data_IF_965547352708
#
_entry.id   IF_965547352708
#
_cell.length_a   1.000
_cell.length_b   1.000
_cell.length_c   1.000
_cell.angle_alpha   90.00
_cell.angle_beta   90.00
_cell.angle_gamma   90.00
#
_symmetry.space_group_name_H-M   'P 1'
#
loop_
_entity.id
_entity.type
_entity.pdbx_description
1 polymer ?
#
# COMPACT_ATOMS: atom_id res chain seq x y z
N UNK A 1 11.14 19.96 -4.20
CA UNK A 1 9.59 20.58 -3.63
C UNK A 1 8.56 20.48 -4.25
N UNK A 2 8.17 20.71 -5.43
CA UNK A 2 6.97 20.80 -6.12
C UNK A 2 6.51 18.98 -6.15
N UNK A 3 7.62 18.25 -6.43
CA UNK A 3 7.10 16.62 -6.34
C UNK A 3 6.89 15.87 -5.09
N UNK A 4 7.63 15.72 -3.91
CA UNK A 4 7.26 16.09 -2.69
C UNK A 4 6.08 16.45 -2.27
N UNK A 5 5.33 17.34 -2.63
CA UNK A 5 4.25 18.05 -2.05
C UNK A 5 3.00 17.47 -2.85
N UNK A 6 3.38 16.40 -3.90
CA UNK A 6 2.27 15.97 -5.02
C UNK A 6 2.41 15.09 -4.40
N UNK A 7 3.31 13.95 -4.23
CA UNK A 7 3.21 12.63 -3.51
C UNK A 7 2.23 12.34 -2.10
N UNK A 8 2.57 13.74 -1.12
CA UNK A 8 2.12 14.62 0.44
C UNK A 8 0.63 14.33 -0.33
N UNK A 9 0.31 15.07 -1.17
CA UNK A 9 -1.07 15.03 -1.70
C UNK A 9 -1.92 14.03 -2.09
N UNK A 10 -1.01 13.08 -2.54
CA UNK A 10 -1.73 11.75 -3.10
C UNK A 10 -1.76 10.74 -1.82
N UNK A 11 -0.62 10.69 -0.49
CA UNK A 11 -0.99 9.93 0.47
C UNK A 11 -2.03 10.63 1.27
N UNK A 12 -2.56 11.97 1.35
CA UNK A 12 -3.92 12.52 2.29
C UNK A 12 -5.02 12.02 1.86
N UNK A 13 -4.90 11.57 0.44
CA UNK A 13 -5.95 10.83 -0.32
C UNK A 13 -6.19 9.48 0.29
N UNK A 14 -4.96 8.40 -0.18
CA UNK A 14 -4.75 6.92 0.31
C UNK A 14 -4.86 6.57 1.74
N UNK A 15 -4.79 7.23 2.67
CA UNK A 15 -5.10 7.38 4.09
C UNK A 15 -3.73 8.01 5.28
N UNK A 16 -4.15 7.81 6.13
CA UNK A 16 -3.89 8.33 7.44
C UNK A 16 -2.22 7.65 8.19
N UNK A 17 -2.04 6.65 7.38
CA UNK A 17 -0.49 5.43 7.92
C UNK A 17 0.24 5.76 6.27
N UNK A 18 -0.72 6.25 5.57
CA UNK A 18 -0.12 6.52 3.85
C UNK A 18 0.86 7.62 4.49
N UNK A 19 0.28 8.69 4.80
CA UNK A 19 0.68 9.94 5.31
C UNK A 19 1.84 9.86 6.18
N UNK A 20 1.78 9.15 6.97
CA UNK A 20 3.14 8.36 8.48
C UNK A 20 4.07 8.27 7.17
N UNK A 21 3.70 7.33 6.45
CA UNK A 21 4.81 6.19 5.70
C UNK A 21 5.44 7.28 4.60
N UNK A 22 4.95 8.72 4.12
CA UNK A 22 5.32 9.54 2.84
C UNK A 22 6.40 10.23 3.54
N UNK A 23 5.83 10.61 5.08
CA UNK A 23 6.82 11.21 5.89
C UNK A 23 7.72 11.15 6.23
N UNK A 24 7.79 9.86 7.04
CA UNK A 24 8.54 8.75 7.26
C UNK A 24 10.20 8.81 6.35
N UNK A 25 9.58 8.42 5.06
CA UNK A 25 10.42 8.23 3.70
C UNK A 25 10.59 9.43 3.19
N UNK A 26 10.16 10.66 3.75
CA UNK A 26 10.19 12.23 2.64
C UNK A 26 11.87 12.27 2.76
N UNK A 27 13.05 12.10 3.34
CA UNK A 27 14.36 12.08 3.09
C UNK A 27 14.99 11.09 2.14
N UNK A 28 14.33 9.86 2.05
CA UNK A 28 14.50 8.65 0.99
C UNK A 28 13.78 9.61 0.02
N UNK A 29 12.64 9.69 -0.14
CA UNK A 29 12.08 9.85 -1.80
C UNK A 29 12.57 11.08 -2.18
N UNK A 30 13.43 12.10 -1.53
CA UNK A 30 14.25 13.05 -2.11
C UNK A 30 15.11 13.07 -2.51
N UNK A 31 16.43 11.89 -2.40
CA UNK A 31 17.39 11.56 -2.78
C UNK A 31 17.02 10.87 -3.64
N UNK A 32 15.96 9.38 -3.82
CA UNK A 32 15.45 9.09 -5.26
C UNK A 32 15.10 9.95 -6.48
N UNK A 33 14.46 11.17 -6.12
CA UNK A 33 14.43 12.13 -7.06
C UNK A 33 15.43 12.41 -7.92
N UNK A 34 16.48 12.60 -7.36
CA UNK A 34 17.98 12.91 -7.88
C UNK A 34 18.62 11.68 -8.67
N UNK A 35 18.59 10.68 -7.50
CA UNK A 35 19.90 10.21 -7.72
C UNK A 35 19.43 8.41 -8.81
N UNK A 36 17.96 8.34 -8.35
CA UNK A 36 17.37 7.07 -8.99
C UNK A 36 15.65 7.48 -9.35
N UNK A 37 15.89 8.54 -10.31
CA UNK A 37 14.30 9.01 -11.01
C UNK A 37 13.03 8.28 -10.62
N UNK A 38 13.39 6.80 -11.24
CA UNK A 38 12.71 5.45 -11.84
C UNK A 38 12.15 5.46 -10.58
N UNK A 39 12.82 4.72 -9.10
CA UNK A 39 12.16 4.27 -7.24
C UNK A 39 11.26 5.60 -7.36
N UNK A 40 11.56 6.67 -7.19
CA UNK A 40 10.53 7.70 -6.93
C UNK A 40 9.24 7.61 -7.69
N UNK A 41 9.57 7.64 -9.18
CA UNK A 41 8.03 7.14 -9.92
C UNK A 41 7.29 5.82 -9.52
N UNK A 42 8.00 4.61 -9.08
CA UNK A 42 7.16 4.02 -8.79
C UNK A 42 6.41 4.12 -7.55
N UNK A 43 7.19 4.46 -6.40
CA UNK A 43 6.54 4.76 -5.31
C UNK A 43 5.66 5.34 -5.53
N UNK A 44 5.45 6.36 -5.99
CA UNK A 44 4.60 7.66 -6.10
C UNK A 44 3.27 7.09 -7.35
N UNK A 45 3.94 6.46 -8.25
CA UNK A 45 2.48 4.71 -8.93
C UNK A 45 1.91 4.05 -7.98
N UNK A 46 2.58 3.81 -7.10
CA UNK A 46 1.38 3.02 -6.07
C UNK A 46 0.93 3.80 -5.09
N UNK A 47 1.54 5.22 -4.59
CA UNK A 47 0.65 5.94 -3.69
C UNK A 47 -0.94 6.68 -4.10
N UNK A 48 -0.39 6.65 -5.46
CA UNK A 48 -1.78 7.16 -6.60
C UNK A 48 -2.79 6.04 -6.71
N UNK A 49 -2.22 4.91 -7.26
CA UNK A 49 -3.27 3.86 -6.85
C UNK A 49 -3.83 3.15 -5.82
N UNK A 50 -3.25 3.75 -4.65
CA UNK A 50 -4.25 3.62 -3.24
C UNK A 50 -4.80 5.18 -3.72
N UNK A 51 -5.04 6.13 -3.15
CA UNK A 51 -4.91 6.86 -3.30
C UNK A 51 -6.74 7.13 -4.47
N UNK A 52 -6.68 6.50 -5.96
CA UNK A 52 -7.45 6.06 -7.02
C UNK A 52 -8.57 4.92 -6.55
N UNK A 53 -7.75 4.33 -5.76
CA UNK A 53 -8.83 2.99 -5.11
C UNK A 53 -9.99 3.60 -4.17
N UNK A 54 -9.41 4.54 -2.94
CA UNK A 54 -10.32 4.74 -2.20
C UNK A 54 -10.72 5.99 -2.86
N UNK A 55 -10.77 6.81 -3.36
CA UNK A 55 -11.88 8.05 -4.22
C UNK A 55 -12.82 6.86 -5.03
N UNK A 56 -12.79 5.96 -5.41
CA UNK A 56 -13.13 5.53 -6.71
C UNK A 56 -14.06 4.51 -6.18
N UNK A 57 -14.57 4.47 -4.98
CA UNK A 57 -15.43 3.25 -4.44
C UNK A 57 -15.24 3.20 -3.16
N UNK A 58 -17.36 3.22 -2.68
CA UNK A 58 -17.82 3.19 -1.85
C UNK A 58 -18.05 1.42 -1.37
N UNK A 59 -18.33 1.32 0.44
CA UNK A 59 -18.62 0.13 0.43
C UNK A 59 -17.64 -1.33 0.05
N UNK A 60 -18.28 -2.52 -0.10
CA UNK A 60 -17.62 -3.62 -0.24
C UNK A 60 -16.86 -3.42 -1.76
N UNK A 61 -17.24 -3.13 -2.59
CA UNK A 61 -16.27 -2.68 -4.09
C UNK A 61 -15.30 -1.52 -3.77
N UNK A 62 -15.46 -0.85 -3.00
CA UNK A 62 -14.07 0.05 -2.48
C UNK A 62 -13.00 -0.76 -2.17
N UNK A 63 -13.62 -1.20 -0.70
CA UNK A 63 -12.58 -2.28 0.17
C UNK A 63 -11.72 -3.59 -0.74
N UNK A 64 -12.70 -4.10 -1.78
CA UNK A 64 -12.03 -4.92 -2.72
C UNK A 64 -10.77 -4.55 -3.37
N UNK A 65 -10.98 -3.48 -4.36
CA UNK A 65 -10.50 -2.35 -5.10
C UNK A 65 -9.12 -2.59 -4.49
N UNK A 66 -9.11 -1.75 -3.15
CA UNK A 66 -8.29 -1.63 -2.06
C UNK A 66 -7.29 -3.08 -1.71
N UNK A 67 -8.08 -3.73 -1.19
CA UNK A 67 -7.10 -5.46 -1.19
C UNK A 67 -6.67 -5.84 -2.21
N UNK A 68 -6.75 -5.71 -3.18
CA UNK A 68 -6.43 -6.39 -4.78
C UNK A 68 -4.74 -4.66 -5.03
N UNK A 69 -5.23 -4.14 -4.93
CA UNK A 69 -3.80 -3.27 -5.01
C UNK A 69 -2.97 -3.76 -3.65
N UNK A 70 -3.20 -3.50 -2.83
CA UNK A 70 -2.09 -4.47 -1.98
C UNK A 70 -1.62 -5.68 -1.77
N UNK A 71 -2.58 -6.58 -2.92
CA UNK A 71 -2.07 -8.01 -3.35
C UNK A 71 -1.14 -8.05 -3.73
N UNK A 72 -1.32 -7.00 -5.31
CA UNK A 72 -0.03 -6.79 -6.19
C UNK A 72 1.28 -6.53 -5.16
N UNK A 73 1.03 -5.21 -4.45
CA UNK A 73 2.50 -4.74 -4.56
C UNK A 73 3.11 -6.03 -2.65
N UNK A 74 1.81 -7.16 -2.47
CA UNK A 74 2.33 -8.20 -1.44
C UNK A 74 3.43 -9.23 -2.36
N UNK A 75 2.48 -9.49 -3.71
CA UNK A 75 2.66 -10.36 -4.64
C UNK A 75 4.45 -10.11 -4.89
N UNK A 76 4.23 -8.71 -5.69
CA UNK A 76 6.02 -7.83 -5.71
C UNK A 76 7.22 -8.62 -4.37
N UNK A 77 6.77 -7.92 -3.18
CA UNK A 77 7.51 -8.12 -2.06
C UNK A 77 7.96 -9.46 -1.90
N UNK A 78 6.97 -10.56 -2.43
CA UNK A 78 7.25 -11.69 -1.96
C UNK A 78 8.10 -12.53 -3.39
N UNK A 79 8.24 -11.59 -4.30
CA UNK A 79 8.88 -12.23 -5.49
C UNK A 79 10.29 -11.77 -5.39
N UNK A 80 10.18 -10.35 -4.38
CA UNK A 80 12.43 -9.35 -4.52
C UNK A 80 12.33 -10.16 -3.34
N UNK A 81 11.96 -11.02 -2.50
CA UNK A 81 12.45 -11.27 -1.02
C UNK A 81 13.81 -11.85 -1.04
N UNK A 82 14.79 -11.36 -0.46
CA UNK A 82 16.01 -12.29 -0.48
C UNK A 82 16.41 -12.62 0.59
N UNK A 83 15.68 -13.13 1.40
CA UNK A 83 15.86 -13.69 3.20
C UNK A 83 14.35 -14.13 3.41
N UNK A 84 14.11 -15.12 4.18
CA UNK A 84 13.33 -16.25 5.13
C UNK A 84 12.79 -14.81 5.92
N UNK A 85 12.61 -14.07 6.56
CA UNK A 85 12.15 -12.83 7.44
C UNK A 85 11.13 -12.04 6.21
N UNK A 86 11.45 -11.84 5.16
CA UNK A 86 11.07 -11.13 4.16
C UNK A 86 9.96 -11.78 3.19
N UNK A 87 10.12 -12.97 2.64
CA UNK A 87 9.30 -13.90 2.36
C UNK A 87 8.25 -14.51 3.89
N UNK A 88 8.38 -14.23 5.01
CA UNK A 88 7.48 -14.85 5.79
C UNK A 88 6.36 -13.42 6.12
N UNK A 89 6.97 -12.38 5.82
CA UNK A 89 6.07 -11.02 6.00
C UNK A 89 4.99 -11.23 4.69
N UNK A 90 5.50 -11.33 3.99
CA UNK A 90 4.96 -10.93 2.56
C UNK A 90 3.54 -12.27 2.86
N UNK A 91 3.84 -13.20 3.13
CA UNK A 91 2.95 -14.51 3.31
C UNK A 91 1.92 -13.84 4.13
N UNK A 92 2.69 -13.29 5.55
CA UNK A 92 1.74 -13.10 6.43
C UNK A 92 0.61 -11.81 6.06
N UNK A 93 1.08 -10.80 5.47
CA UNK A 93 0.37 -10.07 4.63
C UNK A 93 -0.80 -10.23 3.60
N UNK A 94 -0.74 -11.64 2.90
CA UNK A 94 -1.42 -12.41 2.02
C UNK A 94 -2.14 -13.00 2.86
N UNK A 95 -1.98 -13.48 3.58
CA UNK A 95 -3.03 -14.42 4.79
C UNK A 95 -3.99 -13.02 5.22
N UNK A 96 -3.13 -12.24 5.99
CA UNK A 96 -3.96 -10.84 6.56
C UNK A 96 -5.26 -10.48 5.18
N UNK A 97 -4.83 -10.29 4.30
CA UNK A 97 -5.62 -9.96 3.05
C UNK A 97 -6.55 -10.93 2.60
N UNK A 98 -6.48 -11.86 2.19
CA UNK A 98 -7.51 -12.73 2.62
C UNK A 98 -8.24 -12.85 3.76
N UNK A 99 -7.92 -12.96 4.77
CA UNK A 99 -8.81 -12.82 5.55
C UNK A 99 -9.92 -11.68 5.42
N UNK A 100 -9.45 -10.58 5.34
CA UNK A 100 -9.95 -9.28 4.79
C UNK A 100 -11.26 -9.50 3.62
N UNK A 101 -10.78 -10.08 2.59
CA UNK A 101 -11.50 -10.53 1.01
C UNK A 101 -12.74 -11.19 2.08
N UNK A 102 -12.29 -12.27 2.47
CA UNK A 102 -13.29 -12.90 3.37
C UNK A 102 -14.30 -12.23 4.03
N UNK A 103 -13.81 -11.51 5.23
CA UNK A 103 -14.67 -10.56 5.65
C UNK A 103 -15.55 -9.55 4.43
N UNK A 104 -15.30 -9.25 3.48
CA UNK A 104 -15.83 -8.21 2.94
C UNK A 104 -16.76 -8.92 2.43
N UNK A 105 -16.78 -10.68 1.85
CA UNK A 105 -17.66 -11.00 1.35
C UNK A 105 -19.11 -11.58 2.30
N UNK A 106 -19.26 -11.11 3.23
CA UNK A 106 -19.99 -11.29 4.06
C UNK A 106 -20.82 -9.81 4.35
N UNK A 107 -20.27 -8.94 4.45
CA UNK A 107 -20.98 -7.97 4.81
C UNK A 107 -22.57 -7.66 4.16
N UNK A 108 -22.61 -7.86 2.56
CA UNK A 108 -24.34 -8.26 2.04
C UNK A 108 -25.47 -9.12 2.97
N UNK A 109 -24.78 -9.95 3.55
CA UNK A 109 -25.03 -10.48 4.21
C UNK A 109 -25.63 -10.12 6.18
N UNK A 110 -25.23 -9.18 6.40
CA UNK A 110 -25.49 -8.58 7.38
C UNK A 110 -26.34 -6.79 7.61
N UNK A 111 -27.41 -7.36 8.79
CA UNK A 111 -28.04 -5.88 9.16
C UNK A 111 -27.42 -4.81 8.76
N UNK A 112 -27.94 -3.40 8.07
CA UNK A 112 -27.56 -2.36 7.42
C UNK A 112 -26.17 -1.74 8.55
N UNK A 113 -26.82 -1.43 10.07
CA UNK A 113 -25.71 -0.63 11.02
C UNK A 113 -24.67 -1.91 11.22
N UNK A 114 -24.69 -2.91 10.93
CA UNK A 114 -23.79 -3.91 11.07
C UNK A 114 -22.82 -3.56 10.34
N UNK A 115 -23.32 -3.51 9.11
CA UNK A 115 -22.65 -3.82 7.45
C UNK A 115 -22.10 -2.47 7.59
N UNK A 116 -22.02 -1.55 8.17
CA UNK A 116 -21.73 -0.15 7.88
C UNK A 116 -20.57 -0.14 9.53
N UNK A 117 -20.44 -0.49 10.25
CA UNK A 117 -19.07 -0.87 11.54
C UNK A 117 -18.32 -1.90 10.81
N UNK A 118 -18.90 -2.54 10.31
CA UNK A 118 -17.94 -3.54 10.12
C UNK A 118 -17.10 -3.36 8.67
N UNK A 119 -17.55 -2.51 7.60
CA UNK A 119 -17.04 -1.88 6.54
C UNK A 119 -15.72 -0.76 7.03
N UNK A 120 -16.05 0.30 7.84
CA UNK A 120 -15.31 0.98 9.21
C UNK A 120 -14.24 0.54 9.92
N UNK A 121 -14.28 -0.81 10.28
CA UNK A 121 -13.39 -1.52 10.80
C UNK A 121 -12.53 -2.49 9.82
N UNK A 122 -13.10 -3.01 8.97
CA UNK A 122 -12.26 -3.65 7.83
C UNK A 122 -11.30 -2.15 6.87
N UNK A 123 -11.85 -0.74 6.90
CA UNK A 123 -11.30 -0.11 5.83
C UNK A 123 -10.13 0.63 6.70
N UNK A 124 -10.11 0.68 8.41
CA UNK A 124 -9.20 1.05 9.28
C UNK A 124 -7.83 -0.45 9.14
N UNK A 125 -8.37 -2.04 8.86
CA UNK A 125 -7.18 -2.98 8.94
C UNK A 125 -6.46 -2.56 7.11
N UNK A 126 -7.23 -2.36 6.26
CA UNK A 126 -6.45 -2.14 5.42
C UNK A 126 -5.55 -1.34 5.49
N UNK A 127 -6.45 -0.05 6.12
CA UNK A 127 -5.38 1.21 6.13
C UNK A 127 -4.22 0.84 6.54
N UNK A 128 -4.36 0.23 7.78
CA UNK A 128 -2.77 -0.28 8.16
C UNK A 128 -2.26 -1.06 7.55
N UNK A 129 -2.33 -1.81 7.08
CA UNK A 129 -1.50 -3.00 6.30
C UNK A 129 -1.42 -2.28 4.95
N UNK A 130 -1.91 -0.99 4.60
CA UNK A 130 -1.70 -0.36 3.40
C UNK A 130 0.05 0.81 3.96
N UNK A 131 -0.04 1.19 5.22
CA UNK A 131 1.30 1.60 5.68
C UNK A 131 2.26 1.00 6.03
N UNK A 132 2.36 -0.69 6.48
CA UNK A 132 3.37 -1.31 6.76
C UNK A 132 3.87 -1.80 5.17
N UNK A 133 3.38 -2.29 4.27
CA UNK A 133 3.31 -3.04 2.94
C UNK A 133 4.18 -1.82 2.23
N UNK A 134 3.66 -0.40 1.95
CA UNK A 134 4.35 0.78 1.10
C UNK A 134 5.75 0.80 2.02
N UNK A 135 5.90 1.28 3.31
CA UNK A 135 6.98 0.91 3.92
C UNK A 135 7.97 0.24 3.21
N UNK A 136 7.29 -1.13 3.38
CA UNK A 136 8.70 -2.64 2.88
C UNK A 136 8.79 -2.12 1.41
N UNK A 137 7.80 -1.67 0.37
CA UNK A 137 7.76 -0.96 -0.38
C UNK A 137 8.74 -0.33 -0.64
N UNK A 138 9.19 0.82 -0.26
CA UNK A 138 10.08 1.75 -0.27
C UNK A 138 11.39 1.29 0.14
N UNK A 139 11.82 0.71 0.97
CA UNK A 139 12.89 0.02 1.46
C UNK A 139 13.64 -0.75 0.63
N UNK A 140 12.63 -1.79 -0.27
CA UNK A 140 12.96 -2.76 -1.24
C UNK A 140 13.22 -1.91 -2.09
N UNK A 141 12.65 -0.65 -2.89
CA UNK A 141 12.80 -0.27 -4.18
C UNK A 141 14.34 1.21 -3.42
N UNK A 142 14.72 1.22 -2.75
CA UNK A 142 15.82 1.55 -2.04
C UNK A 142 17.14 0.65 -1.90
N UNK A 143 17.03 -0.55 -1.57
CA UNK A 143 17.98 -1.51 -1.60
C UNK A 143 18.15 -2.02 -3.38
N UNK A 144 17.17 -2.26 -3.92
CA UNK A 144 17.52 -2.86 -5.62
C UNK A 144 18.08 -1.27 -6.31
N UNK A 145 17.72 -0.31 -6.21
CA UNK A 145 18.82 0.55 -6.58
C UNK A 145 19.58 0.68 -5.97
N UNK A 146 20.10 1.13 -4.68
CA UNK A 146 21.52 0.49 -4.39
C UNK A 146 22.51 -0.89 -4.76
N UNK A 147 21.97 -1.20 -5.03
CA UNK A 147 22.25 -2.82 -5.94
C UNK A 147 22.41 -2.92 -7.41
N UNK A 148 22.21 -1.85 -7.91
CA UNK A 148 21.78 -1.61 -9.16
C UNK A 148 20.64 -2.46 -9.85
N UNK A 149 19.78 -2.92 -9.23
CA UNK A 149 18.89 -3.89 -10.05
C UNK A 149 18.02 -2.34 -10.29
N UNK A 150 17.38 -2.44 -11.33
CA UNK A 150 16.30 -1.44 -11.68
C UNK A 150 15.24 -1.70 -11.25
N UNK A 151 13.97 -0.82 -10.97
CA UNK A 151 12.77 -0.77 -10.58
C UNK A 151 11.79 -1.52 -10.57
N UNK A 152 11.29 -2.06 -10.31
CA UNK A 152 10.20 -3.11 -10.52
C UNK A 152 8.56 -2.50 -10.51
N UNK A 153 7.97 -3.09 -11.48
CA UNK A 153 6.41 -2.64 -11.84
C UNK A 153 5.61 -3.58 -10.72
#
# INVERSE_FOLDING_TARGET
>A
MAKISGIMKLAMVAGPTVVEVVRKFGPTLTKAMKENPEVFRVVQTQVDRMAKARRSGHGSEGLRRRVNILRDQVAYLHASADDARETRRAEEWRRQLDKIDASISVLGAMGKETATREEDHIGKRIDKLSGEILSAFIDEQEEDAQLGRGPAY
#
